data_IF_312121873462
#
_entry.id   IF_312121873462
#
_cell.length_a   1.000
_cell.length_b   1.000
_cell.length_c   1.000
_cell.angle_alpha   90.00
_cell.angle_beta   90.00
_cell.angle_gamma   90.00
#
_symmetry.space_group_name_H-M   'P 1'
#
loop_
_entity.id
_entity.type
_entity.pdbx_description
1 polymer ?
#
# COMPACT_ATOMS: atom_id res chain seq x y z
N UNK A 1 -13.93 -0.77 28.66
CA UNK A 1 -14.76 0.80 28.12
C UNK A 1 -14.82 0.81 26.66
N UNK A 2 -15.88 0.66 26.22
CA UNK A 2 -16.32 0.86 24.54
C UNK A 2 -15.87 1.95 24.11
N UNK A 3 -15.15 2.28 23.11
CA UNK A 3 -14.59 3.25 22.23
C UNK A 3 -16.23 3.76 22.09
N UNK A 4 -16.22 5.43 21.91
CA UNK A 4 -17.12 5.88 21.35
C UNK A 4 -16.45 6.80 19.78
N UNK A 5 -17.08 6.29 18.40
CA UNK A 5 -16.71 6.92 17.26
C UNK A 5 -17.90 7.43 16.93
N UNK A 6 -17.03 8.80 16.28
CA UNK A 6 -17.70 10.10 15.79
C UNK A 6 -17.25 10.12 14.32
N UNK A 7 -18.33 9.66 13.41
CA UNK A 7 -18.00 10.30 12.18
C UNK A 7 -18.58 11.44 11.87
N UNK A 8 -17.23 12.31 11.46
CA UNK A 8 -17.43 14.08 10.94
C UNK A 8 -17.63 14.01 9.73
N UNK A 9 -18.04 14.60 8.98
CA UNK A 9 -17.86 15.59 7.36
C UNK A 9 -17.26 16.84 7.69
N UNK A 10 -16.47 16.88 7.28
CA UNK A 10 -15.52 17.97 7.02
C UNK A 10 -16.17 18.99 6.29
N UNK A 11 -16.15 19.88 6.23
CA UNK A 11 -16.68 20.66 4.54
C UNK A 11 -15.26 21.14 4.25
N UNK A 12 -15.31 21.04 2.80
CA UNK A 12 -13.71 21.89 2.09
C UNK A 12 -12.66 22.56 2.92
N UNK A 13 -13.12 23.55 3.75
CA UNK A 13 -12.39 25.01 4.37
C UNK A 13 -11.69 24.18 5.30
N UNK A 14 -12.74 23.04 6.49
CA UNK A 14 -11.84 22.75 7.32
C UNK A 14 -11.21 21.63 7.33
N UNK A 15 -11.10 20.56 6.25
CA UNK A 15 -10.56 19.65 5.17
C UNK A 15 -9.08 20.25 5.72
N UNK A 16 -9.64 21.47 4.51
CA UNK A 16 -7.79 22.30 4.38
C UNK A 16 -6.58 22.47 5.52
N UNK A 17 -7.54 23.17 6.41
CA UNK A 17 -7.42 23.62 7.81
C UNK A 17 -6.59 22.91 8.18
N UNK A 18 -7.47 21.38 8.37
CA UNK A 18 -6.39 20.33 9.26
C UNK A 18 -5.78 19.59 8.26
N UNK A 19 -5.66 19.68 7.18
CA UNK A 19 -4.24 19.16 6.13
C UNK A 19 -3.05 20.28 6.88
N UNK A 20 -3.22 21.43 6.80
CA UNK A 20 -2.47 22.36 7.02
C UNK A 20 -1.97 22.39 8.29
N UNK A 21 -2.62 22.18 9.45
CA UNK A 21 -2.40 21.71 10.81
C UNK A 21 -1.88 20.75 10.86
N UNK A 22 -2.04 19.24 9.55
CA UNK A 22 -1.39 17.33 9.68
C UNK A 22 0.40 18.28 9.57
N UNK A 23 0.57 19.21 8.13
CA UNK A 23 1.85 19.32 7.84
C UNK A 23 3.14 20.24 8.48
N UNK A 24 2.56 21.10 9.41
CA UNK A 24 3.31 22.27 9.88
C UNK A 24 3.58 21.71 11.38
N UNK A 25 2.92 20.34 11.43
CA UNK A 25 3.27 19.92 13.20
C UNK A 25 3.84 18.43 12.30
N UNK A 26 3.90 18.19 11.89
CA UNK A 26 4.05 16.36 11.18
C UNK A 26 3.89 15.39 11.84
N UNK A 27 2.14 15.70 12.17
CA UNK A 27 1.05 15.08 12.64
C UNK A 27 0.70 13.73 11.76
N UNK A 28 -0.13 12.96 12.39
CA UNK A 28 -0.92 11.94 12.12
C UNK A 28 -2.16 12.42 11.42
N UNK A 29 -2.85 12.30 10.33
CA UNK A 29 -4.43 12.76 10.60
C UNK A 29 -5.32 12.60 11.71
N UNK A 30 -5.33 11.34 12.61
CA UNK A 30 -6.04 11.19 13.80
C UNK A 30 -5.37 12.22 14.73
N UNK A 31 -3.90 12.65 14.95
CA UNK A 31 -3.76 13.34 15.49
C UNK A 31 -3.71 14.74 15.95
N UNK A 32 -3.43 15.19 14.66
CA UNK A 32 -4.02 16.52 13.85
C UNK A 32 -5.72 16.74 14.11
N UNK A 33 -6.93 15.94 13.99
CA UNK A 33 -7.60 15.93 14.40
C UNK A 33 -8.75 15.80 15.53
N UNK A 34 -7.87 15.08 16.47
CA UNK A 34 -7.92 15.15 17.90
C UNK A 34 -7.34 16.02 18.93
N UNK A 35 -6.08 16.97 17.91
CA UNK A 35 -5.23 17.97 18.51
C UNK A 35 -6.17 19.53 18.26
N UNK A 36 -6.91 19.20 17.26
CA UNK A 36 -7.81 20.68 16.49
C UNK A 36 -9.22 20.57 17.81
N UNK A 37 -9.82 19.53 18.14
CA UNK A 37 -11.02 19.15 18.53
C UNK A 37 -10.46 19.72 19.99
N UNK A 38 -9.16 19.00 20.87
CA UNK A 38 -8.78 19.62 22.05
C UNK A 38 -9.10 20.94 22.88
N UNK A 39 -8.02 21.21 21.28
CA UNK A 39 -8.32 23.12 21.31
C UNK A 39 -9.00 23.45 21.03
N UNK A 40 -10.10 23.41 20.15
CA UNK A 40 -11.48 23.93 19.98
C UNK A 40 -12.26 23.97 21.80
N UNK A 41 -12.16 22.51 22.23
CA UNK A 41 -12.88 22.07 23.18
C UNK A 41 -12.42 22.80 24.47
N UNK A 42 -11.13 23.51 24.93
CA UNK A 42 -10.74 24.04 25.24
C UNK A 42 -10.70 25.33 25.80
N UNK A 43 -10.51 26.06 24.41
CA UNK A 43 -10.81 27.69 24.01
C UNK A 43 -12.37 27.82 24.10
N UNK A 44 -13.28 26.31 24.53
CA UNK A 44 -14.88 26.53 24.41
C UNK A 44 -15.60 26.64 26.07
N UNK A 45 -14.16 26.38 26.32
CA UNK A 45 -14.33 26.17 28.39
C UNK A 45 -15.16 24.64 28.47
N UNK A 46 -15.02 24.09 28.15
CA UNK A 46 -15.62 22.27 28.07
C UNK A 46 -14.22 21.40 28.87
N UNK A 47 -12.96 21.69 28.71
CA UNK A 47 -12.13 21.13 29.18
C UNK A 47 -11.45 21.56 30.25
N UNK A 48 -11.39 21.16 30.98
CA UNK A 48 -10.55 21.66 31.94
C UNK A 48 -8.44 21.70 31.74
N UNK A 49 -8.18 22.58 32.17
CA UNK A 49 -6.48 22.75 32.21
C UNK A 49 -5.59 21.35 32.09
N UNK A 50 -5.90 21.15 33.33
CA UNK A 50 -4.94 20.00 33.91
C UNK A 50 -5.54 18.48 32.29
N UNK A 51 -6.73 18.18 31.92
CA UNK A 51 -6.90 17.56 31.27
C UNK A 51 -6.28 17.78 29.44
N UNK A 52 -6.75 19.08 29.04
CA UNK A 52 -5.85 20.24 27.95
C UNK A 52 -4.70 19.91 27.94
N UNK A 53 -3.80 20.12 29.06
CA UNK A 53 -2.19 19.89 29.20
C UNK A 53 -1.95 18.65 28.91
N UNK A 54 -2.36 17.45 29.34
CA UNK A 54 -2.25 16.43 29.27
C UNK A 54 -2.45 15.73 27.68
N UNK A 55 -3.51 16.04 26.76
CA UNK A 55 -4.31 15.63 25.80
C UNK A 55 -3.70 16.42 24.64
N UNK A 56 -3.21 17.45 24.52
CA UNK A 56 -2.22 18.21 23.93
C UNK A 56 -0.95 17.70 23.79
N UNK A 57 0.09 17.57 24.89
CA UNK A 57 1.04 16.61 24.79
C UNK A 57 1.32 15.27 24.40
N UNK A 58 -0.26 14.55 24.27
CA UNK A 58 -0.06 13.41 23.60
C UNK A 58 -0.77 13.43 22.02
N UNK A 59 -1.40 14.44 21.91
CA UNK A 59 -1.24 14.45 20.65
C UNK A 59 -0.46 15.59 19.49
N UNK A 60 -0.01 15.95 20.04
CA UNK A 60 1.40 16.71 19.34
C UNK A 60 2.48 15.81 19.24
N UNK A 61 2.35 14.63 19.23
CA UNK A 61 4.14 13.64 18.96
C UNK A 61 3.89 13.86 17.33
N UNK A 62 4.91 14.53 16.61
CA UNK A 62 4.82 13.86 15.57
C UNK A 62 5.08 12.49 15.15
N UNK A 63 4.57 12.63 13.49
CA UNK A 63 5.23 11.17 13.11
C UNK A 63 6.95 10.93 13.09
N UNK A 64 6.83 9.60 13.74
CA UNK A 64 8.52 9.27 13.28
C UNK A 64 8.77 9.22 11.83
N UNK A 65 9.95 9.65 11.68
CA UNK A 65 10.46 9.41 10.33
C UNK A 65 10.54 7.70 10.29
N UNK A 66 10.01 6.83 9.91
CA UNK A 66 9.79 5.26 9.48
C UNK A 66 10.55 5.80 7.82
N UNK A 67 12.17 5.60 7.93
CA UNK A 67 12.78 5.44 6.64
C UNK A 67 11.97 3.52 6.74
N UNK A 68 11.27 3.71 5.51
CA UNK A 68 10.65 2.32 4.86
C UNK A 68 12.16 1.95 4.12
N UNK A 69 12.96 1.22 4.52
CA UNK A 69 14.16 -0.05 3.95
C UNK A 69 12.70 -0.30 3.35
N UNK A 70 12.80 -0.39 1.86
CA UNK A 70 12.01 -1.47 1.31
C UNK A 70 13.30 -2.62 0.77
N UNK A 71 13.01 -3.15 1.95
CA UNK A 71 13.47 -5.08 1.33
C UNK A 71 13.08 -5.15 0.60
N UNK A 72 12.58 -4.99 -0.33
CA UNK A 72 12.07 -5.51 -2.31
C UNK A 72 13.55 -6.55 -2.10
N UNK A 73 12.82 -7.93 -1.26
CA UNK A 73 13.59 -8.93 -1.59
C UNK A 73 12.57 -9.05 -2.80
N UNK A 74 13.00 -8.77 -3.91
CA UNK A 74 12.61 -9.50 -4.85
C UNK A 74 11.81 -10.72 -4.82
N UNK A 75 11.11 -11.32 -4.16
CA UNK A 75 10.26 -12.62 -4.12
C UNK A 75 9.61 -12.42 -5.61
N UNK A 76 10.47 -13.55 -6.02
CA UNK A 76 10.29 -14.48 -6.95
C UNK A 76 9.05 -15.06 -7.10
N UNK A 77 8.11 -14.58 -8.30
CA UNK A 77 6.45 -14.93 -8.83
C UNK A 77 6.71 -16.71 -8.48
N UNK A 78 5.66 -17.02 -7.84
CA UNK A 78 5.69 -18.52 -7.43
C UNK A 78 5.38 -19.34 -8.44
N UNK A 79 6.40 -19.87 -9.54
CA UNK A 79 6.50 -20.48 -10.61
C UNK A 79 6.79 -22.26 -10.36
N UNK A 80 6.87 -22.36 -8.98
CA UNK A 80 6.41 -23.76 -8.65
C UNK A 80 4.48 -24.09 -8.82
N UNK A 81 4.19 -23.15 -8.20
CA UNK A 81 2.33 -23.05 -8.04
C UNK A 81 1.99 -22.67 -9.46
N UNK A 82 2.39 -22.14 -10.22
CA UNK A 82 2.14 -21.68 -11.79
C UNK A 82 2.35 -23.32 -12.46
N UNK A 83 3.43 -24.27 -12.05
CA UNK A 83 3.73 -25.59 -13.05
C UNK A 83 2.86 -26.22 -12.92
N UNK A 84 2.43 -26.42 -11.28
CA UNK A 84 1.04 -27.45 -10.61
C UNK A 84 0.24 -27.53 -11.45
N UNK A 85 -0.30 -25.91 -11.06
CA UNK A 85 -1.94 -25.69 -11.93
C UNK A 85 -2.09 -25.58 -13.57
N UNK A 86 -0.52 -25.73 -13.77
CA UNK A 86 -0.27 -25.26 -15.57
C UNK A 86 -1.41 -26.14 -16.62
N UNK A 87 -1.93 -27.65 -15.89
CA UNK A 87 -2.25 -28.57 -16.68
C UNK A 87 -4.12 -28.38 -16.68
N UNK A 88 -4.46 -27.30 -15.32
CA UNK A 88 -5.90 -27.26 -15.23
C UNK A 88 -6.33 -25.87 -15.40
N UNK A 89 -5.12 -24.99 -16.32
CA UNK A 89 -5.94 -23.92 -16.53
C UNK A 89 -5.37 -23.43 -18.18
N UNK A 90 -6.48 -22.18 -18.56
CA UNK A 90 -6.92 -21.86 -19.80
C UNK A 90 -5.38 -21.36 -20.17
N UNK A 91 -5.45 -21.16 -21.93
CA UNK A 91 -4.77 -21.05 -22.28
C UNK A 91 -3.64 -19.74 -22.51
N UNK A 92 -4.97 -18.55 -22.08
CA UNK A 92 -4.56 -17.15 -21.46
C UNK A 92 -3.81 -17.06 -20.20
N UNK A 93 -4.28 -17.66 -19.45
CA UNK A 93 -3.36 -18.02 -18.19
C UNK A 93 -1.99 -18.25 -18.77
N UNK A 94 -2.23 -19.53 -19.29
CA UNK A 94 -0.37 -20.06 -19.75
C UNK A 94 0.39 -18.89 -20.39
N UNK A 95 0.19 -18.08 -21.46
CA UNK A 95 0.14 -17.27 -21.76
C UNK A 95 0.98 -16.23 -20.84
N UNK A 96 0.20 -15.41 -20.29
CA UNK A 96 0.84 -14.59 -18.97
C UNK A 96 1.87 -15.36 -18.16
N UNK A 97 1.74 -16.52 -18.05
CA UNK A 97 2.82 -17.17 -17.24
C UNK A 97 4.30 -16.85 -18.06
N UNK A 98 4.02 -17.42 -19.15
CA UNK A 98 5.57 -17.25 -20.22
C UNK A 98 5.85 -15.84 -20.15
N UNK A 99 4.90 -15.17 -20.11
CA UNK A 99 5.58 -13.68 -20.52
C UNK A 99 6.21 -13.16 -19.19
N UNK A 100 6.06 -13.65 -17.90
CA UNK A 100 6.43 -13.58 -16.65
C UNK A 100 7.82 -14.43 -16.41
N UNK A 101 8.07 -15.53 -17.06
CA UNK A 101 8.93 -16.33 -16.91
C UNK A 101 9.95 -15.93 -17.68
N UNK A 102 9.56 -15.35 -18.89
CA UNK A 102 10.62 -14.52 -20.27
C UNK A 102 11.53 -13.51 -19.29
N UNK A 103 10.81 -12.34 -18.09
CA UNK A 103 11.75 -11.87 -17.53
C UNK A 103 12.55 -12.52 -16.52
N UNK A 104 12.62 -13.94 -15.97
CA UNK A 104 13.25 -14.25 -15.04
C UNK A 104 14.27 -15.31 -15.94
N UNK A 105 15.29 -15.07 -16.96
CA UNK A 105 16.17 -16.57 -17.64
C UNK A 105 17.28 -17.15 -16.49
N UNK A 106 17.15 -16.79 -15.25
CA UNK A 106 18.04 -17.36 -14.38
C UNK A 106 17.32 -18.59 -13.26
N UNK A 107 16.25 -18.61 -13.29
CA UNK A 107 15.08 -19.41 -12.32
C UNK A 107 14.93 -20.81 -13.17
N UNK A 108 14.48 -21.74 -12.75
CA UNK A 108 15.02 -23.41 -13.54
C UNK A 108 13.56 -23.15 -13.82
N UNK A 109 12.48 -22.88 -12.60
CA UNK A 109 11.02 -22.77 -12.74
C UNK A 109 10.43 -21.95 -13.90
N UNK A 110 11.31 -20.66 -14.12
CA UNK A 110 10.84 -20.47 -15.25
C UNK A 110 11.01 -20.84 -16.80
N UNK A 111 12.43 -21.36 -16.71
CA UNK A 111 12.82 -22.26 -17.91
C UNK A 111 11.82 -23.62 -18.27
N UNK A 112 11.56 -23.70 -17.67
CA UNK A 112 10.12 -25.39 -17.40
C UNK A 112 9.11 -24.82 -17.87
N UNK A 113 8.54 -23.57 -17.76
CA UNK A 113 7.35 -22.99 -18.23
C UNK A 113 7.62 -22.84 -19.45
N UNK A 114 8.91 -21.84 -20.02
CA UNK A 114 9.12 -21.88 -20.95
C UNK A 114 9.15 -23.22 -22.12
N UNK A 115 9.55 -24.32 -21.58
CA UNK A 115 9.26 -25.43 -22.52
C UNK A 115 8.22 -26.47 -22.69
N UNK A 116 7.74 -26.08 -20.94
CA UNK A 116 6.03 -26.61 -21.70
C UNK A 116 5.40 -25.62 -22.80
N UNK A 117 5.59 -24.26 -22.47
CA UNK A 117 4.97 -23.62 -23.58
C UNK A 117 5.05 -24.14 -25.26
N UNK A 118 6.17 -24.24 -25.01
CA UNK A 118 6.86 -24.61 -26.30
C UNK A 118 6.16 -26.24 -27.08
N UNK A 119 6.15 -27.14 -26.03
CA UNK A 119 5.64 -28.10 -26.10
C UNK A 119 4.01 -28.56 -26.77
N UNK A 120 3.30 -27.58 -25.86
CA UNK A 120 2.05 -27.60 -26.39
C UNK A 120 1.46 -26.49 -27.53
N UNK A 121 2.73 -25.82 -27.96
CA UNK A 121 2.16 -25.29 -29.11
C UNK A 121 1.83 -23.76 -28.72
N UNK A 122 1.79 -23.06 -27.60
CA UNK A 122 1.38 -21.93 -27.33
C UNK A 122 2.47 -20.95 -27.60
N UNK A 123 3.69 -21.06 -27.75
CA UNK A 123 4.40 -19.85 -28.91
C UNK A 123 3.78 -20.32 -30.03
N UNK A 124 2.94 -19.57 -30.03
CA UNK A 124 1.91 -18.60 -31.65
C UNK A 124 3.64 -17.96 -31.65
N UNK A 125 3.98 -17.85 -32.66
CA UNK A 125 5.00 -16.76 -33.30
C UNK A 125 4.00 -15.61 -33.08
N UNK A 126 5.04 -14.69 -32.55
CA UNK A 126 4.71 -13.08 -31.87
C UNK A 126 5.81 -13.20 -31.45
N UNK A 127 6.95 -13.50 -31.71
CA UNK A 127 8.75 -12.86 -31.34
C UNK A 127 8.45 -11.49 -31.75
N UNK A 128 8.53 -10.33 -30.22
CA UNK A 128 9.21 -9.18 -30.24
C UNK A 128 8.79 -7.81 -30.86
N UNK A 129 7.53 -7.70 -30.53
CA UNK A 129 7.26 -6.00 -30.89
C UNK A 129 6.54 -5.72 -29.03
N UNK A 130 7.03 -4.48 -28.83
CA UNK A 130 7.05 -3.43 -27.90
C UNK A 130 8.19 -3.57 -26.86
N UNK A 131 9.24 -3.84 -26.56
CA UNK A 131 10.43 -3.91 -25.95
C UNK A 131 11.33 -2.49 -26.41
N UNK A 132 10.96 -2.25 -27.52
CA UNK A 132 11.71 -0.60 -27.98
C UNK A 132 11.17 0.06 -28.16
N UNK A 133 10.49 0.85 -27.77
CA UNK A 133 10.18 2.35 -27.93
C UNK A 133 10.03 3.30 -26.26
#
# INVERSE_FOLDING_TARGET
MKAHGLLLYLPPSLYLALIRLQADKGLGRSFAGLLALTEGLYRLGYLEEKEYTRLRKRYSIPLKEVIVTYNAEEQLPPFKEALEEWDKRDKEWKLKWVRIAMKYPKVEEAQIIIEKAKEEGILVSGAIEACEA
#
